data_IF_107339411301
#
_entry.id   IF_107339411301
#
_cell.length_a   1.000
_cell.length_b   1.000
_cell.length_c   1.000
_cell.angle_alpha   90.00
_cell.angle_beta   90.00
_cell.angle_gamma   90.00
#
_symmetry.space_group_name_H-M   'P 1'
#
loop_
_entity.id
_entity.type
_entity.pdbx_description
1 polymer ?
#
# COMPACT_ATOMS: atom_id res chain seq x y z
N UNK A 1 -8.68 -17.05 -2.37
CA UNK A 1 -7.57 -17.45 -1.56
C UNK A 1 -6.36 -16.17 -1.50
N UNK A 2 -6.32 -15.03 -0.52
CA UNK A 2 -5.23 -14.52 -0.88
C UNK A 2 -3.84 -14.79 -1.00
N UNK A 3 -2.33 -14.44 -1.63
CA UNK A 3 -1.41 -14.82 -1.68
C UNK A 3 -1.29 -13.64 -1.42
N UNK A 4 0.24 -14.04 -1.08
CA UNK A 4 1.47 -12.95 -0.18
C UNK A 4 2.88 -13.11 -0.79
N UNK A 5 3.21 -12.49 -1.25
CA UNK A 5 4.89 -12.49 -1.68
C UNK A 5 5.84 -12.08 -0.23
N UNK A 6 6.58 -12.94 -0.16
CA UNK A 6 7.55 -12.48 0.98
C UNK A 6 8.76 -12.07 0.38
N UNK A 7 9.53 -11.22 1.38
CA UNK A 7 10.89 -10.45 1.15
C UNK A 7 11.88 -11.91 1.09
N UNK A 8 11.90 -13.10 1.18
CA UNK A 8 12.62 -14.38 0.51
C UNK A 8 12.67 -13.92 -0.82
N UNK A 9 12.19 -13.34 -1.58
CA UNK A 9 11.99 -13.56 -2.90
C UNK A 9 12.61 -12.26 -3.65
N UNK A 10 13.30 -12.54 -4.18
CA UNK A 10 14.26 -11.10 -4.84
C UNK A 10 13.19 -10.42 -5.89
N UNK A 11 13.73 -9.15 -6.01
CA UNK A 11 13.10 -8.18 -6.40
C UNK A 11 12.43 -8.15 -7.84
N UNK A 12 13.36 -9.17 -8.63
CA UNK A 12 12.62 -9.12 -9.86
C UNK A 12 11.82 -10.03 -9.52
N UNK A 13 11.64 -11.32 -8.92
CA UNK A 13 10.91 -12.62 -8.95
C UNK A 13 9.60 -11.60 -8.17
N UNK A 14 9.87 -10.85 -7.45
CA UNK A 14 8.40 -10.17 -6.68
C UNK A 14 7.74 -9.22 -7.78
N UNK A 15 8.37 -8.44 -8.67
CA UNK A 15 7.92 -7.65 -9.74
C UNK A 15 7.44 -8.46 -10.82
N UNK A 16 7.99 -9.75 -10.92
CA UNK A 16 7.02 -10.57 -11.82
C UNK A 16 5.55 -11.33 -11.09
N UNK A 17 5.74 -11.52 -9.83
CA UNK A 17 4.14 -11.99 -9.27
C UNK A 17 3.39 -10.82 -9.10
N UNK A 18 3.82 -9.54 -9.08
CA UNK A 18 3.01 -8.40 -8.92
C UNK A 18 2.20 -8.31 -10.37
N UNK A 19 2.96 -8.38 -11.53
CA UNK A 19 2.18 -8.35 -12.95
C UNK A 19 1.82 -10.04 -13.00
N UNK A 20 1.84 -10.77 -12.57
CA UNK A 20 0.49 -11.98 -12.94
C UNK A 20 -0.47 -11.19 -11.90
N UNK A 21 -0.53 -10.34 -10.74
CA UNK A 21 -1.65 -9.96 -10.10
C UNK A 21 -1.87 -10.76 -8.97
N UNK A 22 -1.02 -11.13 -8.29
CA UNK A 22 -0.63 -11.15 -6.75
C UNK A 22 -0.74 -9.55 -5.98
N UNK A 23 -1.35 -9.26 -5.14
CA UNK A 23 -1.56 -8.27 -4.69
C UNK A 23 -1.00 -7.56 -2.98
N UNK A 24 -0.62 -8.77 -2.73
CA UNK A 24 -0.11 -9.09 -1.15
C UNK A 24 1.11 -8.86 -1.04
N UNK A 25 2.10 -8.11 -0.67
CA UNK A 25 3.52 -8.40 -0.19
C UNK A 25 3.99 -7.99 0.88
N UNK A 26 4.98 -8.67 1.27
CA UNK A 26 5.94 -8.53 2.55
C UNK A 26 6.86 -6.82 2.57
N UNK A 27 7.05 -6.30 2.77
CA UNK A 27 7.95 -5.24 2.98
C UNK A 27 8.89 -4.81 4.16
N UNK A 28 9.93 -4.31 4.01
CA UNK A 28 11.02 -4.25 5.10
C UNK A 28 10.51 -5.50 6.33
N UNK A 29 10.94 -6.57 6.16
CA UNK A 29 10.93 -7.57 7.17
C UNK A 29 12.52 -8.02 7.58
N UNK A 30 12.65 -7.96 8.84
CA UNK A 30 13.61 -8.11 9.66
C UNK A 30 13.77 -9.64 10.68
N UNK A 31 14.57 -10.15 10.36
CA UNK A 31 14.55 -11.86 10.62
C UNK A 31 15.25 -11.87 12.22
N UNK A 32 16.23 -10.83 12.48
CA UNK A 32 17.07 -10.88 13.22
C UNK A 32 16.49 -10.78 15.10
N UNK A 33 16.49 -11.17 15.54
CA UNK A 33 16.19 -10.91 17.73
C UNK A 33 15.99 -9.35 17.57
N UNK A 34 15.04 -8.84 18.12
CA UNK A 34 14.85 -7.05 18.11
C UNK A 34 14.99 -6.30 17.21
N UNK A 35 15.24 -6.81 15.64
CA UNK A 35 15.75 -6.31 14.71
C UNK A 35 14.98 -5.26 14.16
N UNK A 36 13.71 -5.07 14.83
CA UNK A 36 13.01 -3.51 14.15
C UNK A 36 13.11 -2.58 15.89
N UNK A 37 13.52 -2.99 16.77
CA UNK A 37 14.27 -1.92 17.34
C UNK A 37 15.88 -1.53 17.23
N UNK A 38 16.54 -2.14 16.07
CA UNK A 38 17.75 -1.52 15.99
C UNK A 38 18.02 -1.20 14.53
N UNK A 39 18.25 -0.02 14.60
CA UNK A 39 19.15 0.68 13.63
C UNK A 39 19.63 -0.13 12.46
N UNK A 40 20.56 -0.96 12.72
CA UNK A 40 21.83 -1.62 12.11
C UNK A 40 21.40 -2.48 12.04
N UNK A 41 21.39 -3.76 10.64
CA UNK A 41 20.94 -5.01 10.71
C UNK A 41 21.92 -5.80 11.19
N UNK A 42 22.21 -6.62 12.34
CA UNK A 42 22.29 -7.61 12.89
C UNK A 42 22.76 -8.60 12.35
N UNK A 43 23.72 -9.32 11.57
CA UNK A 43 23.64 -10.56 10.35
C UNK A 43 23.59 -11.91 11.19
N UNK A 44 24.52 -11.33 12.09
CA UNK A 44 25.10 -13.05 12.97
C UNK A 44 23.07 -13.81 13.70
N UNK A 45 22.07 -13.01 13.90
CA UNK A 45 21.43 -13.70 15.11
C UNK A 45 20.03 -13.86 13.84
N UNK A 46 20.30 -13.60 12.21
CA UNK A 46 19.08 -14.12 11.31
C UNK A 46 18.64 -15.34 11.61
N UNK A 47 17.06 -15.56 11.88
CA UNK A 47 16.46 -16.79 12.16
C UNK A 47 16.57 -17.40 10.71
N UNK A 48 16.31 -16.50 9.75
CA UNK A 48 16.46 -17.24 7.85
C UNK A 48 16.87 -15.52 6.99
N UNK A 49 17.31 -16.06 5.98
CA UNK A 49 17.92 -15.11 4.93
C UNK A 49 16.65 -14.25 4.29
N UNK A 50 16.92 -13.17 4.00
CA UNK A 50 15.92 -12.21 3.51
C UNK A 50 16.42 -10.99 2.41
N UNK A 51 15.99 -12.20 0.85
CA UNK A 51 16.71 -11.49 -0.11
C UNK A 51 16.40 -10.12 -0.54
N UNK A 52 14.99 -9.51 -0.12
CA UNK A 52 14.59 -8.31 -0.45
C UNK A 52 14.48 -7.59 1.03
N UNK A 53 16.18 -6.60 0.84
CA UNK A 53 16.26 -5.86 2.35
C UNK A 53 15.81 -4.59 2.60
N UNK A 54 15.26 -3.92 1.58
CA UNK A 54 14.64 -2.40 1.21
C UNK A 54 13.87 -2.24 2.89
N UNK A 55 13.95 -0.97 2.73
CA UNK A 55 13.04 -0.27 3.93
C UNK A 55 11.52 -0.47 3.12
N UNK A 56 10.74 0.15 3.74
CA UNK A 56 9.23 0.75 3.85
C UNK A 56 9.13 1.20 2.41
N UNK A 57 10.15 2.76 2.78
CA UNK A 57 9.54 3.90 1.82
C UNK A 57 10.63 3.43 0.53
N UNK A 58 11.52 2.90 0.48
CA UNK A 58 12.32 2.05 -1.11
C UNK A 58 11.33 1.22 -1.83
N UNK A 59 10.33 0.15 -0.81
CA UNK A 59 9.35 -0.85 -1.15
C UNK A 59 8.35 0.40 -1.84
N UNK A 60 7.63 1.07 -1.42
CA UNK A 60 6.53 1.90 -1.84
C UNK A 60 6.81 2.61 -2.84
N UNK A 61 7.85 3.30 -3.14
CA UNK A 61 8.66 3.74 -4.33
C UNK A 61 8.97 2.84 -5.81
N UNK A 62 9.45 1.80 -5.19
CA UNK A 62 9.68 1.14 -6.10
C UNK A 62 8.27 0.33 -7.08
N UNK A 63 7.25 -0.09 -5.89
CA UNK A 63 5.70 -0.16 -6.24
C UNK A 63 5.27 0.91 -7.18
N UNK A 64 5.27 2.42 -7.24
CA UNK A 64 4.88 3.01 -8.01
C UNK A 64 5.76 3.32 -8.88
N UNK A 65 6.60 3.45 -9.30
CA UNK A 65 7.83 2.91 -10.54
C UNK A 65 7.34 1.85 -11.02
N UNK A 66 6.57 0.85 -10.58
CA UNK A 66 5.97 -0.15 -11.43
C UNK A 66 4.41 -0.10 -11.39
N UNK A 67 4.07 1.00 -12.09
CA UNK A 67 2.75 1.45 -11.82
C UNK A 67 1.60 0.80 -11.04
N UNK A 68 2.07 0.41 -9.27
CA UNK A 68 1.22 -0.04 -8.52
C UNK A 68 0.96 0.68 -7.46
N UNK A 69 -0.30 0.96 -6.81
CA UNK A 69 -0.77 1.54 -6.04
C UNK A 69 -0.68 1.18 -4.45
N UNK A 70 0.32 1.44 -3.73
CA UNK A 70 0.78 0.98 -2.39
C UNK A 70 -0.65 1.11 -2.06
N UNK A 71 -1.15 -0.09 -0.78
CA UNK A 71 -2.28 0.59 0.22
C UNK A 71 -2.78 0.04 1.40
N UNK A 72 -2.35 0.71 2.16
CA UNK A 72 -2.38 -0.04 3.85
C UNK A 72 -4.12 -0.05 4.01
N UNK A 73 -4.72 -0.62 2.94
CA UNK A 73 -6.69 -0.03 4.15
C UNK A 73 -6.55 -1.05 4.59
N UNK A 74 -7.53 -1.07 5.64
CA UNK A 74 -7.83 -2.68 5.90
C UNK A 74 -9.55 -2.31 6.25
N UNK A 75 -10.19 -1.25 5.70
CA UNK A 75 -11.60 -0.91 5.47
C UNK A 75 -12.37 -2.27 5.56
N UNK A 76 -12.24 -3.55 4.42
CA UNK A 76 -12.56 -4.41 4.30
C UNK A 76 -12.89 -5.09 5.18
N UNK A 77 -12.15 -5.44 6.35
CA UNK A 77 -11.99 -6.43 7.32
C UNK A 77 -12.66 -5.86 8.77
N UNK A 78 -12.94 -4.40 8.82
CA UNK A 78 -13.80 -3.15 9.53
C UNK A 78 -14.96 -3.61 9.21
N UNK A 79 -15.25 -3.74 8.06
CA UNK A 79 -16.62 -3.10 7.61
C UNK A 79 -17.38 -4.97 6.88
N UNK A 80 -16.60 -5.83 7.53
CA UNK A 80 -17.10 -7.30 7.14
C UNK A 80 -17.02 -7.15 5.88
N UNK A 81 -16.66 -6.70 4.88
CA UNK A 81 -16.64 -7.31 3.62
C UNK A 81 -15.66 -7.68 3.12
N UNK A 82 -15.25 -9.58 3.74
CA UNK A 82 -14.78 -10.64 3.19
C UNK A 82 -15.37 -11.84 2.31
N UNK A 83 -14.72 -12.90 2.32
CA UNK A 83 -15.14 -13.67 1.25
C UNK A 83 -16.01 -13.75 0.15
N UNK A 84 -17.04 -14.06 0.72
CA UNK A 84 -18.22 -14.46 -0.45
C UNK A 84 -18.44 -12.49 -0.80
N UNK A 85 -18.57 -12.13 -0.05
CA UNK A 85 -18.98 -10.04 -0.02
C UNK A 85 -18.28 -9.66 -0.57
N UNK A 86 -17.06 -9.69 -0.28
CA UNK A 86 -15.56 -8.92 -0.93
C UNK A 86 -15.65 -9.33 -2.50
N UNK A 87 -15.89 -10.99 -2.80
CA UNK A 87 -16.35 -11.55 -4.08
C UNK A 87 -17.06 -10.47 -5.36
N UNK A 88 -18.12 -10.60 -4.41
CA UNK A 88 -19.57 -9.94 -5.01
C UNK A 88 -19.12 -7.99 -5.63
N UNK A 89 -18.16 -7.51 -5.05
CA UNK A 89 -17.93 -6.18 -4.93
C UNK A 89 -16.54 -6.45 -6.42
N UNK A 90 -15.65 -7.13 -6.01
CA UNK A 90 -14.55 -7.87 -7.13
C UNK A 90 -15.96 -7.38 -8.84
N UNK A 91 -16.67 -8.52 -8.48
CA UNK A 91 -17.06 -9.11 -9.44
C UNK A 91 -17.76 -8.03 -10.36
N UNK A 92 -18.56 -7.21 -10.26
CA UNK A 92 -19.83 -6.10 -9.93
C UNK A 92 -18.50 -5.07 -10.86
N UNK A 93 -17.28 -4.86 -10.65
CA UNK A 93 -16.30 -3.57 -10.49
C UNK A 93 -16.58 -2.78 -9.83
N UNK A 94 -17.68 -2.44 -8.40
CA UNK A 94 -17.97 -1.84 -7.23
C UNK A 94 -16.61 -1.69 -6.06
N UNK A 95 -15.65 -2.37 -6.18
CA UNK A 95 -14.49 -2.33 -6.01
C UNK A 95 -13.55 -1.11 -5.91
N UNK A 96 -13.71 -0.78 -7.16
CA UNK A 96 -12.58 0.53 -8.01
C UNK A 96 -14.18 2.03 -7.28
N UNK A 97 -14.98 1.86 -6.29
CA UNK A 97 -15.35 3.11 -6.41
C UNK A 97 -15.00 3.10 -4.28
N UNK A 98 -14.57 1.51 -3.85
CA UNK A 98 -14.84 1.80 -2.59
C UNK A 98 -12.83 1.31 -2.16
N UNK A 99 -12.40 0.78 -3.17
CA UNK A 99 -10.92 0.37 -2.88
C UNK A 99 -9.56 1.41 -3.48
N UNK A 100 -10.42 1.84 -4.66
CA UNK A 100 -9.35 2.47 -5.18
C UNK A 100 -9.22 3.95 -4.28
N UNK A 101 -10.22 4.31 -4.25
CA UNK A 101 -10.18 5.74 -3.12
C UNK A 101 -9.52 5.46 -1.85
N UNK A 102 -9.41 4.30 -0.88
CA UNK A 102 -9.27 3.75 0.18
C UNK A 102 -7.74 3.75 0.45
N UNK A 103 -6.92 3.33 -1.07
CA UNK A 103 -5.61 2.72 -1.52
C UNK A 103 -5.41 4.38 -1.51
N UNK A 104 -5.74 5.29 -2.01
CA UNK A 104 -5.16 6.95 -2.40
C UNK A 104 -4.67 7.13 -1.12
N UNK A 105 -6.01 7.36 -0.40
CA UNK A 105 -6.23 8.01 1.32
C UNK A 105 -5.24 7.29 2.24
N UNK A 106 -5.01 6.26 2.54
CA UNK A 106 -3.80 5.24 3.28
C UNK A 106 -2.32 5.51 2.88
N UNK A 107 -2.67 5.63 1.00
CA UNK A 107 -1.17 5.93 0.70
C UNK A 107 -1.12 7.63 1.05
N UNK A 108 -1.67 8.25 1.17
CA UNK A 108 -1.35 9.45 1.32
C UNK A 108 -0.69 10.06 2.87
N UNK A 109 -1.75 9.33 3.99
CA UNK A 109 -1.42 9.14 5.31
C UNK A 109 -0.13 8.56 5.18
N UNK A 110 0.78 7.46 4.96
CA UNK A 110 2.08 7.14 4.51
C UNK A 110 2.68 8.25 4.42
N UNK A 111 2.69 8.90 2.98
CA UNK A 111 3.26 9.83 2.16
C UNK A 111 3.76 10.93 3.13
N UNK A 112 2.59 11.71 3.93
CA UNK A 112 2.89 12.84 4.87
C UNK A 112 3.40 12.17 6.22
N UNK A 113 2.91 11.25 6.72
CA UNK A 113 4.05 10.81 7.93
C UNK A 113 5.37 10.09 8.21
N UNK A 114 5.21 9.20 6.72
CA UNK A 114 6.38 8.37 7.24
C UNK A 114 7.35 9.03 5.58
N UNK A 115 7.14 9.09 4.80
CA UNK A 115 8.03 8.94 3.79
C UNK A 115 8.98 10.22 3.70
N UNK A 116 10.18 9.36 2.68
CA UNK A 116 11.44 10.55 2.25
C UNK A 116 10.44 11.49 1.38
N UNK A 117 11.53 12.50 1.11
CA UNK A 117 11.11 13.64 0.29
C UNK A 117 10.62 13.26 -1.41
N UNK A 118 11.78 12.24 -1.79
CA UNK A 118 11.34 11.75 -3.27
C UNK A 118 10.44 10.73 -3.36
N UNK A 119 9.81 10.01 -2.10
CA UNK A 119 8.63 9.31 -2.20
C UNK A 119 7.58 9.78 -1.99
N UNK A 120 7.46 11.00 -1.12
CA UNK A 120 6.02 11.89 -1.04
C UNK A 120 6.10 12.72 -2.35
N UNK A 121 6.98 12.85 -3.10
CA UNK A 121 6.74 13.96 -4.22
C UNK A 121 5.84 12.98 -5.53
N UNK A 122 6.71 11.55 -5.47
CA UNK A 122 6.42 11.08 -6.69
C UNK A 122 5.10 10.24 -6.13
N UNK A 123 4.53 9.87 -5.08
CA UNK A 123 3.73 9.96 -4.28
C UNK A 123 2.30 10.21 -4.66
N UNK A 124 2.69 11.67 -4.70
CA UNK A 124 1.39 13.00 -4.45
C UNK A 124 1.15 12.65 -6.32
N UNK A 125 2.26 12.86 -7.12
CA UNK A 125 1.90 12.78 -8.43
C UNK A 125 1.51 11.73 -8.94
N UNK A 126 1.30 10.53 -8.41
CA UNK A 126 0.40 9.60 -8.70
C UNK A 126 -0.68 9.46 -8.44
N UNK A 127 -1.26 10.16 -7.04
CA UNK A 127 -2.49 10.26 -6.37
C UNK A 127 -3.26 11.74 -7.53
N UNK A 128 -2.62 12.26 -8.10
CA UNK A 128 -3.35 13.51 -9.02
C UNK A 128 -3.97 12.47 -9.72
N UNK A 129 -3.18 11.99 -10.24
CA UNK A 129 -3.29 11.24 -11.48
C UNK A 129 -4.32 10.16 -11.44
N UNK A 130 -4.00 9.16 -10.26
CA UNK A 130 -5.39 8.64 -9.94
C UNK A 130 -6.73 8.26 -9.68
N UNK A 131 -6.82 9.94 -8.67
CA UNK A 131 -8.12 10.12 -8.71
C UNK A 131 -9.19 10.74 -9.72
N UNK A 132 -8.48 10.66 -10.95
CA UNK A 132 -9.48 10.98 -11.94
C UNK A 132 -10.25 9.24 -12.72
N UNK A 133 -9.29 8.35 -12.08
CA UNK A 133 -9.88 7.02 -12.55
C UNK A 133 -10.76 6.29 -11.33
N UNK A 134 -11.27 7.06 -10.61
CA UNK A 134 -12.49 6.89 -10.16
C UNK A 134 -13.75 6.98 -10.73
N UNK A 135 -14.85 6.19 -10.68
CA UNK A 135 -15.63 6.12 -11.89
C UNK A 135 -16.76 7.05 -11.55
N UNK A 136 -17.06 6.81 -10.16
CA UNK A 136 -18.04 7.68 -9.41
C UNK A 136 -17.94 9.17 -8.62
N UNK A 137 -18.06 10.04 -9.47
CA UNK A 137 -17.74 11.65 -8.97
C UNK A 137 -18.07 12.11 -7.75
N UNK A 138 -19.24 11.56 -7.48
CA UNK A 138 -19.64 11.90 -5.88
C UNK A 138 -18.38 11.21 -4.55
N UNK A 139 -17.92 9.64 -5.53
CA UNK A 139 -16.49 9.18 -4.50
C UNK A 139 -15.58 9.85 -4.56
N UNK A 140 -15.40 9.94 -5.99
CA UNK A 140 -14.06 10.58 -6.50
C UNK A 140 -14.16 12.45 -5.78
N UNK A 141 -14.66 12.54 -5.61
CA UNK A 141 -14.93 14.41 -4.78
C UNK A 141 -14.84 14.28 -2.87
N UNK A 142 -15.31 13.24 -2.35
CA UNK A 142 -15.31 12.56 -1.00
C UNK A 142 -13.70 12.89 -0.88
N UNK A 143 -13.03 11.64 -1.81
CA UNK A 143 -11.60 11.14 -1.65
C UNK A 143 -10.68 12.19 -1.69
N UNK A 144 -11.04 13.48 -2.52
CA UNK A 144 -10.27 15.07 -2.75
C UNK A 144 -10.04 15.45 -1.45
N UNK A 145 -11.52 15.52 -0.49
CA UNK A 145 -11.70 15.89 0.26
C UNK A 145 -10.48 16.00 1.49
N UNK A 146 -10.91 14.22 1.77
CA UNK A 146 -10.04 13.93 2.70
C UNK A 146 -8.99 13.70 2.68
N UNK A 147 -8.44 13.32 1.13
CA UNK A 147 -6.64 13.62 1.03
C UNK A 147 -6.54 14.91 1.50
N UNK A 148 -7.30 16.30 1.00
CA UNK A 148 -6.89 17.11 2.10
C UNK A 148 -6.86 17.50 3.08
N UNK A 149 -8.14 17.04 3.48
CA UNK A 149 -8.09 17.12 5.29
C UNK A 149 -6.49 16.41 5.88
N UNK A 150 -5.88 15.07 5.41
CA UNK A 150 -5.13 14.15 5.64
C UNK A 150 -4.07 15.32 5.41
N UNK A 151 -3.47 16.33 4.60
CA UNK A 151 -2.22 16.72 4.18
C UNK A 151 -2.67 18.04 5.52
N UNK A 152 -4.10 18.52 5.40
CA UNK A 152 -4.00 20.01 6.26
C UNK A 152 -3.64 19.82 7.71
N UNK A 153 -3.89 18.35 8.76
CA UNK A 153 -4.57 18.40 9.89
C UNK A 153 -3.57 16.66 9.93
N UNK A 154 -4.10 16.18 11.28
CA UNK A 154 -3.72 14.75 12.09
C UNK A 154 -4.55 14.23 11.91
N UNK A 155 -6.19 14.75 11.00
CA UNK A 155 -6.99 13.48 11.07
C UNK A 155 -6.63 12.17 9.87
N UNK A 156 -7.12 11.22 10.16
CA UNK A 156 -6.55 9.76 10.18
C UNK A 156 -7.89 8.95 9.64
N UNK A 157 -7.51 7.89 8.97
CA UNK A 157 -8.95 6.83 9.10
C UNK A 157 -9.90 6.94 8.35
N UNK A 158 -9.61 7.93 7.00
CA UNK A 158 -11.14 7.98 6.61
C UNK A 158 -11.08 6.85 5.70
N UNK A 159 -12.10 6.23 5.40
CA UNK A 159 -12.37 5.14 4.21
C UNK A 159 -13.97 5.11 4.03
N UNK A 160 -14.28 4.55 2.86
CA UNK A 160 -15.51 4.17 2.01
C UNK A 160 -16.18 2.71 2.78
#
# INVERSE_FOLDING_TARGET
TGMIVSTRESEKVRGRLLNLGISQISGASRTSVGGYEKEERVHDSEQFEVSDTRTLDEVVGWLMDNGHIPSFCTACYREGRTGDRFMALCKTGQILNCCHPNALMTLTEFLVDYASEETRKKGFEMIERELNKIPNEKRREIAINNINDIKASNRRDFRF
#
